data_IF_580184925524
#
_entry.id   IF_580184925524
#
_cell.length_a   1.000
_cell.length_b   1.000
_cell.length_c   1.000
_cell.angle_alpha   90.00
_cell.angle_beta   90.00
_cell.angle_gamma   90.00
#
_symmetry.space_group_name_H-M   'P 1'
#
loop_
_entity.id
_entity.type
_entity.pdbx_description
1 polymer ?
#
# COMPACT_ATOMS: atom_id res chain seq x y z
N UNK A 1 0.71 15.94 6.50
CA UNK A 1 0.92 14.71 7.13
C UNK A 1 2.33 14.14 6.25
N UNK A 2 2.77 13.03 6.79
CA UNK A 2 4.26 12.67 5.63
C UNK A 2 3.92 12.05 4.96
N UNK A 3 4.29 12.14 3.90
CA UNK A 3 4.31 11.02 2.74
C UNK A 3 4.10 9.59 2.75
N UNK A 4 3.55 8.75 2.35
CA UNK A 4 3.71 7.19 2.87
C UNK A 4 4.76 6.37 2.85
N UNK A 5 5.29 6.91 1.74
CA UNK A 5 6.92 6.07 1.45
C UNK A 5 7.35 6.73 2.16
N UNK A 6 7.46 7.95 2.82
CA UNK A 6 8.23 8.32 4.00
C UNK A 6 8.25 7.98 5.51
N UNK A 7 6.46 7.52 5.57
CA UNK A 7 6.39 6.66 7.06
C UNK A 7 6.49 5.35 7.16
N UNK A 8 6.42 5.12 5.85
CA UNK A 8 7.09 3.51 6.28
C UNK A 8 8.86 3.05 5.91
N UNK A 9 9.13 4.14 5.20
CA UNK A 9 11.20 4.31 5.50
C UNK A 9 11.25 4.71 6.75
N UNK A 10 10.53 5.59 7.58
CA UNK A 10 11.03 5.90 8.71
C UNK A 10 11.08 4.30 9.81
N UNK A 11 9.93 4.22 9.54
CA UNK A 11 9.29 2.48 10.31
C UNK A 11 10.46 1.43 10.13
N UNK A 12 10.81 1.13 8.96
CA UNK A 12 11.99 -0.12 8.39
C UNK A 12 13.46 0.53 9.05
N UNK A 13 13.52 1.52 8.40
CA UNK A 13 14.50 1.82 9.70
C UNK A 13 15.07 2.48 11.25
N UNK A 14 14.02 2.64 11.51
CA UNK A 14 13.70 2.14 13.46
C UNK A 14 13.60 1.24 13.67
N UNK A 15 13.00 -0.38 13.02
CA UNK A 15 13.40 -1.52 13.23
C UNK A 15 14.12 -2.19 12.90
N UNK A 16 14.76 -1.84 11.62
CA UNK A 16 15.88 -2.39 11.12
C UNK A 16 17.24 -2.08 12.64
N UNK A 17 16.87 -0.85 12.31
CA UNK A 17 18.48 -0.43 13.72
C UNK A 17 18.53 -0.50 14.58
N UNK A 18 17.41 -0.91 15.33
CA UNK A 18 16.53 -1.53 16.70
C UNK A 18 17.00 -3.10 16.76
N UNK A 19 16.86 -3.58 15.71
CA UNK A 19 16.87 -5.56 15.54
C UNK A 19 18.45 -5.31 15.68
N UNK A 20 19.36 -4.83 14.65
CA UNK A 20 20.64 -4.64 15.05
C UNK A 20 21.28 -4.22 16.41
N UNK A 21 20.70 -3.55 16.93
CA UNK A 21 20.98 -3.16 18.10
C UNK A 21 21.08 -3.83 19.47
N UNK A 22 19.77 -4.42 19.35
CA UNK A 22 19.70 -5.79 19.79
C UNK A 22 20.63 -6.62 19.73
N UNK A 23 20.86 -7.50 18.87
CA UNK A 23 21.53 -8.09 18.41
C UNK A 23 23.50 -7.81 18.92
N UNK A 24 23.61 -6.51 18.62
CA UNK A 24 24.78 -6.07 19.55
C UNK A 24 24.83 -5.96 20.68
N UNK A 25 23.86 -6.00 21.31
CA UNK A 25 23.44 -6.38 23.11
C UNK A 25 23.66 -7.97 23.30
N UNK A 26 23.05 -8.47 22.22
CA UNK A 26 23.14 -10.08 22.63
C UNK A 26 24.62 -10.64 22.68
N UNK A 27 25.29 -9.81 21.64
CA UNK A 27 26.68 -10.54 21.52
C UNK A 27 27.58 -10.27 22.76
N UNK A 28 27.62 -8.71 23.18
CA UNK A 28 28.07 -8.01 24.39
C UNK A 28 27.63 -8.86 25.87
N UNK A 29 26.94 -9.44 25.58
CA UNK A 29 26.21 -10.73 27.35
C UNK A 29 26.42 -11.46 26.86
N UNK A 30 27.25 -11.98 25.91
CA UNK A 30 27.77 -13.19 25.79
C UNK A 30 26.51 -14.19 25.07
N UNK A 31 25.04 -13.95 24.96
CA UNK A 31 23.82 -14.63 24.82
C UNK A 31 24.12 -15.01 23.03
N UNK A 32 25.06 -14.49 22.33
CA UNK A 32 24.74 -14.80 21.06
C UNK A 32 26.24 -14.85 20.69
N UNK A 33 26.89 -16.00 20.05
CA UNK A 33 27.97 -15.87 19.14
C UNK A 33 28.31 -15.91 17.25
N UNK A 34 28.79 -15.20 16.83
CA UNK A 34 29.03 -14.60 15.55
C UNK A 34 29.09 -16.33 14.69
N UNK A 35 29.63 -17.08 15.74
CA UNK A 35 30.38 -18.23 14.78
C UNK A 35 29.21 -19.53 14.68
N UNK A 36 28.71 -19.10 15.58
CA UNK A 36 27.36 -20.22 16.08
C UNK A 36 25.76 -20.13 15.54
N UNK A 37 25.88 -20.88 14.48
CA UNK A 37 24.21 -20.04 14.19
C UNK A 37 22.62 -20.21 14.61
N UNK A 38 22.65 -19.45 15.87
CA UNK A 38 21.52 -19.47 16.58
C UNK A 38 20.16 -18.68 16.47
N UNK A 39 19.17 -18.87 16.96
CA UNK A 39 18.44 -17.93 16.75
C UNK A 39 18.13 -15.98 16.75
N UNK A 40 19.39 -15.96 17.37
CA UNK A 40 19.67 -14.63 16.95
C UNK A 40 20.45 -13.75 15.95
N UNK A 41 21.10 -14.76 14.70
CA UNK A 41 21.02 -14.40 13.65
C UNK A 41 19.74 -14.06 12.47
N UNK A 42 19.01 -14.70 13.10
CA UNK A 42 17.16 -14.55 12.42
C UNK A 42 17.32 -12.75 12.52
N UNK A 43 17.14 -12.57 13.97
CA UNK A 43 17.01 -10.75 14.17
C UNK A 43 17.97 -10.22 13.53
N UNK A 44 19.09 -10.46 13.18
CA UNK A 44 20.27 -9.63 12.31
C UNK A 44 19.82 -9.97 10.80
N UNK A 45 19.51 -10.37 10.41
CA UNK A 45 18.83 -10.91 8.97
C UNK A 45 18.30 -9.84 8.49
N UNK A 46 16.82 -10.84 9.61
CA UNK A 46 15.58 -9.44 9.39
C UNK A 46 16.02 -7.82 9.70
N UNK A 47 16.33 -7.67 10.41
CA UNK A 47 17.13 -6.23 10.37
C UNK A 47 17.95 -5.65 9.12
N UNK A 48 18.73 -6.57 8.92
CA UNK A 48 19.62 -6.09 7.75
C UNK A 48 18.50 -6.10 6.37
N UNK A 49 17.38 -7.18 6.56
CA UNK A 49 16.29 -6.61 5.28
C UNK A 49 15.82 -5.65 5.53
N UNK A 50 15.28 -5.32 6.61
CA UNK A 50 14.17 -3.94 7.11
C UNK A 50 15.60 -3.13 6.57
N UNK A 51 16.71 -3.11 6.64
CA UNK A 51 17.60 -1.37 6.24
C UNK A 51 17.37 -1.73 4.68
N UNK A 52 17.76 -2.76 3.75
CA UNK A 52 17.74 -3.05 2.46
C UNK A 52 16.44 -2.44 1.74
N UNK A 53 15.12 -2.67 2.45
CA UNK A 53 13.88 -2.66 1.74
C UNK A 53 13.90 -0.85 2.26
N UNK A 54 14.22 -0.64 2.89
CA UNK A 54 13.78 0.69 3.15
C UNK A 54 14.61 1.74 2.22
N UNK A 55 15.76 0.96 1.84
CA UNK A 55 16.76 2.24 0.58
C UNK A 55 15.88 1.45 -0.78
N UNK A 56 15.14 0.59 -0.65
CA UNK A 56 14.69 0.28 -2.05
C UNK A 56 13.22 1.42 -1.95
N UNK A 57 12.59 1.49 -1.06
CA UNK A 57 11.45 1.99 -0.98
C UNK A 57 11.33 3.50 -1.85
N UNK A 58 12.84 4.25 -1.86
CA UNK A 58 13.32 5.53 -2.32
C UNK A 58 13.49 5.05 -3.86
N UNK A 59 13.45 4.06 -4.09
CA UNK A 59 13.65 3.70 -5.95
C UNK A 59 12.34 3.98 -6.39
N UNK A 60 12.23 4.43 -7.59
CA UNK A 60 10.67 4.84 -7.91
C UNK A 60 9.75 3.33 -9.00
N UNK A 61 11.06 2.66 -9.36
CA UNK A 61 10.22 1.05 -10.08
C UNK A 61 10.52 0.06 -9.14
N UNK A 62 10.02 0.66 -7.82
CA UNK A 62 10.25 -0.96 -6.64
C UNK A 62 9.35 -1.23 -6.65
N UNK A 63 8.54 -2.89 -6.62
CA UNK A 63 7.47 -3.31 -5.75
C UNK A 63 6.75 -2.47 -5.03
N UNK A 64 7.73 -2.15 -3.84
CA UNK A 64 6.84 -1.53 -2.85
C UNK A 64 6.83 0.15 -2.79
N UNK A 65 7.28 0.65 -4.12
CA UNK A 65 6.69 2.19 -4.69
C UNK A 65 5.36 1.87 -5.02
N UNK A 66 4.83 1.25 -5.89
CA UNK A 66 3.55 0.75 -5.80
C UNK A 66 2.33 0.66 -4.71
N UNK A 67 3.04 -0.19 -3.90
CA UNK A 67 2.26 -0.21 -2.26
C UNK A 67 2.11 1.35 -1.78
N UNK A 68 3.97 2.10 -1.48
CA UNK A 68 3.67 3.19 -0.40
C UNK A 68 3.96 4.17 -1.58
N UNK A 69 3.74 5.10 -2.20
CA UNK A 69 3.52 5.79 -3.09
C UNK A 69 4.28 7.23 -2.83
N UNK A 70 5.39 7.57 -3.45
CA UNK A 70 5.96 8.58 -2.83
C UNK A 70 5.06 9.88 -3.39
N UNK A 71 3.83 10.04 -2.66
CA UNK A 71 3.17 10.78 -3.73
C UNK A 71 2.50 11.88 -2.35
N UNK A 72 2.37 13.21 -2.42
CA UNK A 72 2.35 14.35 -1.33
C UNK A 72 0.61 14.31 -1.36
N UNK A 73 0.04 14.64 -0.02
CA UNK A 73 -1.03 14.80 0.66
C UNK A 73 -2.49 15.24 -0.62
N UNK A 74 -1.55 16.19 -1.46
CA UNK A 74 -2.20 17.26 -2.03
C UNK A 74 -2.46 16.33 -3.75
N UNK A 75 -1.41 15.69 -4.11
CA UNK A 75 -1.73 14.68 -5.21
C UNK A 75 -2.69 13.27 -5.10
N UNK A 76 -2.47 12.71 -3.54
CA UNK A 76 -3.22 11.59 -3.19
C UNK A 76 -4.63 12.36 -3.35
N UNK A 77 -5.64 13.35 -2.65
CA UNK A 77 -6.19 13.80 -2.56
C UNK A 77 -6.78 13.99 -4.06
N UNK A 78 -6.59 14.66 -5.09
CA UNK A 78 -6.65 14.87 -6.06
C UNK A 78 -6.51 13.43 -7.28
N UNK A 79 -5.97 12.23 -6.59
CA UNK A 79 -6.45 11.22 -7.40
C UNK A 79 -7.59 10.56 -6.88
N UNK A 80 -7.76 10.32 -5.58
CA UNK A 80 -8.69 9.93 -5.28
C UNK A 80 -9.72 10.60 -5.66
N UNK A 81 -10.02 11.62 -5.41
CA UNK A 81 -11.59 12.53 -5.49
C UNK A 81 -12.03 12.55 -7.00
N UNK A 82 -10.57 12.43 -7.88
CA UNK A 82 -11.33 11.92 -9.39
C UNK A 82 -11.58 10.68 -9.63
N UNK A 83 -10.85 10.05 -8.83
CA UNK A 83 -11.14 8.08 -9.41
C UNK A 83 -12.73 8.00 -8.40
N UNK A 84 -13.05 8.98 -7.76
CA UNK A 84 -14.29 8.88 -6.86
C UNK A 84 -15.14 9.42 -7.58
N UNK A 85 -15.43 10.81 -8.50
CA UNK A 85 -16.08 11.84 -9.03
C UNK A 85 -16.28 10.74 -10.68
N UNK A 86 -15.61 10.02 -11.30
CA UNK A 86 -15.37 9.62 -12.29
C UNK A 86 -16.09 8.04 -11.58
N UNK A 87 -16.28 7.24 -11.31
CA UNK A 87 -16.96 6.21 -10.72
C UNK A 87 -18.71 6.80 -10.58
N UNK A 88 -18.99 7.83 -9.66
CA UNK A 88 -19.74 8.66 -9.49
C UNK A 88 -20.68 8.66 -10.87
N UNK A 89 -19.87 9.76 -11.80
CA UNK A 89 -20.74 9.74 -13.00
C UNK A 89 -21.02 8.75 -14.21
N UNK A 90 -19.94 7.46 -13.74
CA UNK A 90 -20.44 6.00 -14.49
C UNK A 90 -21.77 5.64 -13.66
N UNK A 91 -21.63 5.52 -12.72
CA UNK A 91 -22.77 5.19 -11.85
C UNK A 91 -23.99 5.69 -12.26
N UNK A 92 -23.72 6.97 -12.32
CA UNK A 92 -25.43 8.01 -12.59
C UNK A 92 -25.80 7.65 -14.36
N UNK A 93 -24.65 7.43 -14.72
CA UNK A 93 -24.92 7.37 -17.03
C UNK A 93 -25.53 5.91 -16.67
N UNK A 94 -24.82 4.81 -15.68
CA UNK A 94 -25.07 3.11 -15.90
C UNK A 94 -26.70 3.41 -15.28
N UNK A 95 -27.53 3.78 -13.98
CA UNK A 95 -28.46 4.26 -13.36
C UNK A 95 -29.69 4.71 -15.05
N UNK A 96 -28.98 5.95 -15.38
CA UNK A 96 -30.28 6.86 -16.26
C UNK A 96 -30.18 5.61 -17.43
N UNK A 97 -29.74 4.58 -18.42
CA UNK A 97 -29.34 3.61 -18.98
C UNK A 97 -30.52 2.65 -18.41
N UNK A 98 -30.40 2.29 -16.77
CA UNK A 98 -31.03 1.30 -16.79
C UNK A 98 -32.91 2.46 -16.47
N UNK A 99 -33.01 3.10 -16.37
CA UNK A 99 -34.36 3.93 -15.99
C UNK A 99 -34.77 3.91 -17.42
N UNK A 100 -34.07 4.01 -18.39
CA UNK A 100 -34.36 3.98 -20.10
C UNK A 100 -35.05 3.32 -20.77
N UNK A 101 -33.87 1.88 -20.19
CA UNK A 101 -34.36 0.67 -20.64
C UNK A 101 -35.53 -0.12 -19.95
N UNK A 102 -35.91 0.26 -18.40
CA UNK A 102 -37.05 -0.21 -18.03
C UNK A 102 -38.11 0.42 -18.65
N UNK A 103 -37.89 1.35 -18.96
CA UNK A 103 -39.08 2.08 -20.00
C UNK A 103 -39.85 2.26 -21.27
N UNK A 104 -38.56 2.02 -22.00
CA UNK A 104 -38.72 1.36 -23.08
C UNK A 104 -39.04 -0.17 -23.24
N UNK A 105 -38.89 -0.99 -22.53
CA UNK A 105 -39.42 -2.58 -21.99
C UNK A 105 -40.78 -2.20 -21.79
N UNK A 106 -41.01 -1.70 -20.88
CA UNK A 106 -42.65 -1.04 -20.34
C UNK A 106 -43.48 -0.88 -21.45
N UNK A 107 -42.88 0.39 -22.56
CA UNK A 107 -43.64 0.73 -23.82
C UNK A 107 -44.22 -0.70 -24.25
N UNK A 108 -43.17 -1.48 -24.30
CA UNK A 108 -43.43 -2.54 -26.03
C UNK A 108 -44.18 -3.32 -25.38
N UNK A 109 -44.52 -3.80 -24.16
CA UNK A 109 -45.70 -4.49 -22.64
C UNK A 109 -46.56 -4.20 -23.66
N UNK A 110 -46.68 -2.80 -23.76
CA UNK A 110 -48.05 -2.10 -23.36
C UNK A 110 -48.27 -2.21 -25.15
N UNK A 111 -47.45 -2.02 -25.92
CA UNK A 111 -48.11 -2.30 -27.22
C UNK A 111 -48.10 -3.27 -27.88
N UNK A 112 -47.64 -4.73 -27.45
CA UNK A 112 -47.94 -5.90 -27.35
C UNK A 112 -49.11 -6.77 -27.10
N UNK A 113 -50.36 -5.41 -26.01
CA UNK A 113 -51.67 -6.40 -25.58
C UNK A 113 -52.60 -5.53 -26.31
N UNK A 114 -52.37 -4.86 -27.59
CA UNK A 114 -53.39 -4.15 -28.30
C UNK A 114 -53.46 -4.64 -29.61
#
# INVERSE_FOLDING_TARGET
MDEPSKAANRILLGTGFGMILICGFAIIEQRMVIDDLGIGHLFLITGILCLVMSRLLNYETSFLATIFPNETEAQLKQRVSGEVNQLSRENRMGNAWAELESKVLADEIVNEQE
#
